data_IF_777354905196
#
_entry.id   IF_777354905196
#
_cell.length_a   1.000
_cell.length_b   1.000
_cell.length_c   1.000
_cell.angle_alpha   90.00
_cell.angle_beta   90.00
_cell.angle_gamma   90.00
#
_symmetry.space_group_name_H-M   'P 1'
#
loop_
_entity.id
_entity.type
_entity.pdbx_description
1 polymer ?
#
# COMPACT_ATOMS: atom_id res chain seq x y z
N UNK A 1 13.01 -16.16 -1.99
CA UNK A 1 11.57 -14.80 -2.05
C UNK A 1 12.76 -13.44 -0.49
N UNK A 2 12.52 -12.65 -1.39
CA UNK A 2 12.98 -10.99 -0.90
C UNK A 2 11.90 -10.65 0.59
N UNK A 3 10.99 -11.48 0.32
CA UNK A 3 9.95 -11.11 1.63
C UNK A 3 9.25 -12.55 2.26
N UNK A 4 9.95 -12.93 2.82
CA UNK A 4 9.78 -14.19 3.57
C UNK A 4 8.14 -14.21 4.63
N UNK A 5 8.30 -13.04 4.78
CA UNK A 5 6.89 -12.27 5.83
C UNK A 5 6.19 -11.51 5.18
N UNK A 6 5.31 -11.39 4.43
CA UNK A 6 4.57 -9.85 3.75
C UNK A 6 3.16 -9.72 4.72
N UNK A 7 2.49 -10.71 5.19
CA UNK A 7 0.80 -10.74 5.38
C UNK A 7 0.95 -11.32 6.82
N UNK A 8 1.72 -12.18 6.88
CA UNK A 8 1.04 -13.08 8.20
C UNK A 8 2.51 -14.15 8.48
N UNK A 9 2.94 -14.44 10.13
CA UNK A 9 3.85 -15.53 10.58
C UNK A 9 3.46 -16.67 9.26
N UNK A 10 1.98 -17.24 9.05
CA UNK A 10 1.99 -18.31 8.31
C UNK A 10 2.35 -18.60 7.19
N UNK A 11 3.13 -17.39 6.65
CA UNK A 11 4.00 -17.21 5.40
C UNK A 11 4.87 -17.95 5.61
N UNK A 12 5.64 -17.20 6.92
CA UNK A 12 7.21 -17.64 6.95
C UNK A 12 6.77 -19.56 7.47
N UNK A 13 5.99 -19.70 7.87
CA UNK A 13 5.89 -20.75 8.16
C UNK A 13 5.31 -22.37 6.77
N UNK A 14 5.31 -21.45 6.11
CA UNK A 14 4.91 -21.89 5.11
C UNK A 14 5.60 -22.31 4.07
N UNK A 15 6.83 -20.66 3.80
CA UNK A 15 8.10 -21.34 3.32
C UNK A 15 8.96 -22.61 4.08
N UNK A 16 8.92 -22.48 5.35
CA UNK A 16 9.68 -23.21 6.16
C UNK A 16 9.67 -24.78 5.82
N UNK A 17 7.64 -25.05 5.70
CA UNK A 17 7.39 -26.35 5.60
C UNK A 17 7.71 -26.42 3.90
N UNK A 18 7.75 -25.75 2.85
CA UNK A 18 7.99 -26.07 1.64
C UNK A 18 9.74 -26.29 1.74
N UNK A 19 10.89 -25.84 2.39
CA UNK A 19 11.89 -25.83 2.02
C UNK A 19 12.26 -27.32 3.27
N UNK A 20 12.02 -27.35 4.77
CA UNK A 20 12.50 -28.07 5.75
C UNK A 20 11.30 -28.64 6.47
N UNK A 21 10.43 -30.17 5.73
CA UNK A 21 8.82 -30.32 6.18
C UNK A 21 9.52 -30.28 7.29
N UNK A 22 8.28 -30.22 8.54
CA UNK A 22 8.08 -30.16 10.42
C UNK A 22 9.32 -29.44 10.96
N UNK A 23 10.36 -28.80 10.15
CA UNK A 23 11.14 -27.93 11.48
C UNK A 23 10.12 -26.77 11.92
N UNK A 24 9.15 -26.22 11.71
CA UNK A 24 8.65 -25.12 12.93
C UNK A 24 7.06 -25.76 12.95
N UNK A 25 7.46 -27.64 13.16
CA UNK A 25 6.05 -28.21 12.95
C UNK A 25 5.22 -28.11 12.62
N UNK A 26 4.11 -28.47 12.56
CA UNK A 26 2.67 -28.50 12.03
C UNK A 26 2.19 -26.88 12.15
N UNK A 27 1.81 -26.69 11.40
CA UNK A 27 0.95 -25.12 11.27
C UNK A 27 0.22 -25.05 12.69
N UNK A 28 -0.70 -26.13 13.07
CA UNK A 28 -1.50 -25.73 14.14
C UNK A 28 -0.77 -25.44 15.32
N UNK A 29 0.73 -26.42 15.78
CA UNK A 29 1.22 -26.20 16.72
C UNK A 29 1.97 -24.82 16.75
N UNK A 30 2.53 -24.31 15.30
CA UNK A 30 3.76 -23.40 15.21
C UNK A 30 2.38 -22.01 15.40
N UNK A 31 1.08 -21.82 14.95
CA UNK A 31 0.09 -21.46 15.42
C UNK A 31 -0.17 -21.19 17.09
N UNK A 32 -0.33 -21.67 17.64
CA UNK A 32 0.01 -21.92 18.78
C UNK A 32 1.41 -21.37 19.82
N UNK A 33 2.14 -21.92 19.75
CA UNK A 33 3.51 -21.42 19.93
C UNK A 33 4.09 -20.29 19.74
N UNK A 34 3.40 -20.03 18.43
CA UNK A 34 4.82 -18.87 18.05
C UNK A 34 3.84 -17.69 17.35
N UNK A 35 2.34 -18.05 16.23
CA UNK A 35 2.08 -16.78 16.31
C UNK A 35 0.68 -16.23 17.06
N UNK A 36 0.13 -16.95 17.79
CA UNK A 36 -0.87 -16.36 18.61
C UNK A 36 0.05 -15.49 19.49
N UNK A 37 0.62 -15.77 20.52
CA UNK A 37 1.77 -15.42 21.27
C UNK A 37 2.19 -13.91 20.82
N UNK A 38 3.01 -14.01 19.96
CA UNK A 38 3.58 -13.16 19.26
C UNK A 38 3.27 -12.11 19.01
N UNK A 39 1.53 -12.35 17.82
CA UNK A 39 0.84 -11.70 17.21
C UNK A 39 -0.43 -10.32 18.58
N UNK A 40 -0.86 -11.76 19.33
CA UNK A 40 -2.00 -11.18 19.87
C UNK A 40 -1.28 -10.74 21.86
N UNK A 41 -0.24 -11.32 22.12
CA UNK A 41 0.19 -11.14 23.27
C UNK A 41 1.63 -10.33 23.68
N UNK A 42 1.78 -10.30 22.32
CA UNK A 42 3.09 -9.63 21.96
C UNK A 42 4.52 -10.03 23.24
N UNK A 43 4.45 -11.57 22.74
CA UNK A 43 5.20 -12.50 23.88
C UNK A 43 6.87 -12.32 23.13
N UNK A 44 7.93 -11.69 23.58
CA UNK A 44 8.91 -11.49 23.44
C UNK A 44 9.46 -12.51 23.62
N UNK A 45 9.09 -13.65 24.50
CA UNK A 45 10.03 -15.32 24.81
C UNK A 45 9.93 -16.23 23.38
N UNK A 46 8.66 -16.30 23.53
CA UNK A 46 8.42 -16.95 21.84
C UNK A 46 8.77 -16.12 20.40
N UNK A 47 9.03 -14.80 20.55
CA UNK A 47 9.45 -14.10 19.75
C UNK A 47 11.34 -14.54 18.79
N UNK A 48 11.70 -14.28 20.76
CA UNK A 48 13.04 -14.49 20.43
C UNK A 48 13.09 -16.07 20.28
N UNK A 49 12.01 -17.41 20.67
CA UNK A 49 12.60 -18.23 20.53
C UNK A 49 12.48 -18.74 19.32
N UNK A 50 11.51 -18.32 18.50
CA UNK A 50 11.16 -18.27 17.09
C UNK A 50 12.85 -17.83 16.25
N UNK A 51 13.21 -16.77 16.53
CA UNK A 51 14.41 -15.87 15.63
C UNK A 51 15.57 -17.11 15.68
N UNK A 52 15.75 -17.53 16.80
CA UNK A 52 16.98 -18.09 17.21
C UNK A 52 16.62 -19.50 16.13
N UNK A 53 15.28 -20.14 16.05
CA UNK A 53 15.02 -21.10 15.20
C UNK A 53 15.40 -20.92 13.69
N UNK A 54 14.99 -19.64 13.44
CA UNK A 54 15.26 -19.26 11.40
C UNK A 54 16.50 -18.83 11.09
N UNK A 55 17.24 -18.10 12.27
CA UNK A 55 18.15 -17.16 11.92
C UNK A 55 19.49 -17.76 11.19
N UNK A 56 19.58 -19.53 11.52
CA UNK A 56 20.74 -20.05 10.60
C UNK A 56 20.61 -20.23 8.71
N UNK A 57 19.16 -20.29 9.08
CA UNK A 57 18.52 -20.06 7.67
C UNK A 57 17.94 -18.86 6.87
N UNK A 58 18.24 -17.84 7.30
CA UNK A 58 17.15 -16.44 6.79
C UNK A 58 18.75 -15.33 6.35
N UNK A 59 18.81 -15.31 5.52
CA UNK A 59 19.96 -14.15 4.74
C UNK A 59 19.28 -12.91 4.81
N UNK A 60 18.95 -12.11 5.75
CA UNK A 60 18.35 -10.89 4.94
C UNK A 60 19.38 -9.62 5.17
N UNK A 61 19.32 -9.18 3.46
CA UNK A 61 20.44 -7.55 3.53
C UNK A 61 19.36 -7.17 3.04
N UNK A 62 19.67 -5.06 3.83
CA UNK A 62 18.77 -4.67 3.19
C UNK A 62 19.27 -3.41 2.15
N UNK A 63 19.05 -3.12 1.05
CA UNK A 63 19.28 -2.08 -0.33
C UNK A 63 20.58 -1.12 0.71
N UNK A 64 20.20 -0.57 1.72
CA UNK A 64 20.92 0.55 2.13
C UNK A 64 22.27 -0.11 2.55
N UNK A 65 22.29 -1.64 3.30
CA UNK A 65 23.57 -1.97 3.63
C UNK A 65 24.46 -2.38 2.10
N UNK A 66 23.79 -2.89 1.22
CA UNK A 66 24.35 -3.49 -0.06
C UNK A 66 24.45 -2.79 -1.01
N UNK A 67 23.91 -1.86 -1.18
CA UNK A 67 23.81 -0.59 -2.49
C UNK A 67 24.25 0.74 -1.94
N UNK A 68 25.21 0.86 -1.59
CA UNK A 68 25.69 2.33 -1.07
C UNK A 68 25.57 3.28 -2.05
N UNK A 69 25.80 2.79 -3.81
CA UNK A 69 25.79 3.55 -5.00
C UNK A 69 24.46 3.81 -5.16
N UNK A 70 23.09 3.18 -4.69
CA UNK A 70 21.71 4.09 -5.16
C UNK A 70 21.24 5.12 -4.34
N UNK A 71 20.78 6.41 -5.60
CA UNK A 71 20.94 7.40 -4.53
C UNK A 71 19.48 7.04 -3.42
N UNK A 72 19.82 8.37 -2.79
CA UNK A 72 19.00 8.30 -1.68
C UNK A 72 17.11 8.34 -1.93
N UNK A 73 16.24 7.94 -1.20
CA UNK A 73 15.05 8.03 -1.31
C UNK A 73 14.36 8.38 -0.33
N UNK A 74 13.62 10.24 -1.14
CA UNK A 74 13.20 11.05 0.23
C UNK A 74 11.28 10.66 0.01
N UNK A 75 10.90 10.26 1.32
CA UNK A 75 9.34 9.80 1.28
C UNK A 75 8.63 11.05 1.86
N UNK A 76 7.99 11.72 1.06
CA UNK A 76 6.92 12.70 2.24
C UNK A 76 4.93 12.64 1.88
N UNK A 77 4.87 12.99 3.34
CA UNK A 77 3.00 12.30 3.36
C UNK A 77 3.05 13.59 3.17
N UNK A 78 1.69 13.86 2.22
CA UNK A 78 1.05 14.97 1.57
C UNK A 78 -0.89 14.85 2.86
N UNK A 79 -0.75 15.57 3.70
CA UNK A 79 -2.02 15.84 4.13
C UNK A 79 -2.72 16.35 3.37
N UNK A 80 -4.52 16.40 2.83
CA UNK A 80 -5.37 16.95 2.77
C UNK A 80 -6.65 17.39 3.08
N UNK A 81 -6.75 18.62 3.32
CA UNK A 81 -8.46 18.54 3.79
C UNK A 81 -9.25 18.59 2.69
N UNK A 82 -10.60 17.71 3.30
CA UNK A 82 -11.77 17.40 1.99
C UNK A 82 -12.10 18.89 1.95
N UNK A 83 -12.98 18.91 0.74
CA UNK A 83 -13.60 19.82 0.65
C UNK A 83 -14.94 19.70 1.30
N UNK A 84 -15.42 21.03 1.52
CA UNK A 84 -16.66 20.99 2.57
C UNK A 84 -17.73 19.64 2.35
N UNK A 85 -17.93 19.83 1.11
CA UNK A 85 -18.92 18.51 0.53
C UNK A 85 -18.56 17.13 0.39
N UNK A 86 -17.55 16.88 0.33
CA UNK A 86 -16.74 15.66 0.46
C UNK A 86 -16.83 15.15 1.31
N UNK A 87 -16.66 16.26 2.35
CA UNK A 87 -16.36 16.35 3.70
C UNK A 87 -17.68 15.39 4.74
N UNK A 88 -19.08 16.44 4.29
CA UNK A 88 -20.29 15.91 4.59
C UNK A 88 -20.69 14.48 3.92
N UNK A 89 -20.11 14.04 2.87
CA UNK A 89 -20.47 13.12 2.11
C UNK A 89 -19.71 11.78 2.81
N UNK A 90 -18.05 12.25 3.48
CA UNK A 90 -17.74 10.85 4.05
C UNK A 90 -18.20 10.74 5.41
N UNK A 91 -18.64 12.25 6.83
CA UNK A 91 -18.99 11.73 7.45
C UNK A 91 -20.48 10.91 7.79
N UNK A 92 -21.26 11.59 6.64
CA UNK A 92 -23.21 10.88 6.53
C UNK A 92 -22.35 9.47 6.79
N UNK A 93 -21.81 9.37 5.56
CA UNK A 93 -21.39 7.91 5.09
C UNK A 93 -20.93 6.79 6.81
N UNK A 94 -20.22 7.01 7.42
CA UNK A 94 -19.22 7.02 8.49
C UNK A 94 -19.88 6.88 9.48
N UNK A 95 -21.27 8.07 9.75
CA UNK A 95 -21.83 7.71 11.00
C UNK A 95 -23.03 6.51 10.64
N UNK A 96 -23.67 6.27 9.21
CA UNK A 96 -24.39 4.95 9.15
C UNK A 96 -23.85 3.97 9.56
N UNK A 97 -22.51 3.74 8.64
CA UNK A 97 -21.29 2.34 8.89
C UNK A 97 -21.31 2.31 10.84
N UNK A 98 -21.19 3.45 11.66
CA UNK A 98 -20.75 3.17 12.88
C UNK A 98 -22.12 2.49 13.71
N UNK A 99 -23.40 2.78 12.65
CA UNK A 99 -24.86 2.07 13.60
C UNK A 99 -24.81 1.28 13.13
N UNK A 100 -24.36 0.37 11.71
CA UNK A 100 -24.43 -0.67 11.21
C UNK A 100 -23.73 -1.56 12.04
N UNK A 101 -22.38 -1.49 12.27
CA UNK A 101 -21.42 -2.02 12.57
C UNK A 101 -21.41 -2.49 14.18
N UNK A 102 -21.97 -1.16 14.89
CA UNK A 102 -22.62 -1.34 16.54
C UNK A 102 -23.95 -2.52 16.52
N UNK A 103 -24.36 -3.00 15.31
CA UNK A 103 -25.61 -3.84 15.37
C UNK A 103 -24.90 -5.23 14.85
N UNK A 104 -23.70 -5.30 14.38
CA UNK A 104 -23.55 -6.36 14.14
C UNK A 104 -22.30 -7.28 15.37
N UNK A 105 -21.72 -6.22 16.17
CA UNK A 105 -20.77 -7.02 16.61
C UNK A 105 -21.47 -7.65 17.45
N UNK A 106 -22.56 -7.92 18.33
CA UNK A 106 -23.59 -8.51 18.93
C UNK A 106 -24.06 -9.70 18.31
N UNK A 107 -23.40 -10.24 17.24
CA UNK A 107 -24.04 -11.23 16.61
C UNK A 107 -23.13 -12.08 15.95
N UNK A 108 -23.60 -13.67 16.06
CA UNK A 108 -22.78 -14.61 16.47
C UNK A 108 -22.12 -15.12 14.32
N UNK A 109 -22.54 -14.47 13.57
CA UNK A 109 -21.99 -14.96 11.89
C UNK A 109 -20.36 -13.96 12.07
N UNK A 110 -19.45 -14.16 12.66
CA UNK A 110 -18.60 -13.68 12.50
C UNK A 110 -17.78 -13.35 10.60
N UNK A 111 -18.19 -14.28 9.73
CA UNK A 111 -17.66 -14.41 8.37
C UNK A 111 -18.15 -13.19 7.52
N UNK A 112 -19.64 -13.34 7.48
CA UNK A 112 -20.26 -12.22 6.63
C UNK A 112 -20.18 -10.96 7.29
N UNK A 113 -20.74 -10.72 8.47
CA UNK A 113 -20.17 -9.31 9.30
C UNK A 113 -18.71 -8.75 8.94
N UNK A 114 -17.41 -9.76 9.04
CA UNK A 114 -16.12 -8.76 8.12
C UNK A 114 -16.54 -8.56 7.05
N UNK A 115 -16.84 -9.41 6.05
CA UNK A 115 -17.10 -8.59 4.89
C UNK A 115 -17.82 -7.65 4.75
N UNK A 116 -18.80 -7.24 5.25
CA UNK A 116 -19.48 -5.78 5.32
C UNK A 116 -18.67 -4.57 5.67
N UNK A 117 -18.20 -5.19 6.87
CA UNK A 117 -16.92 -3.89 7.44
C UNK A 117 -15.94 -3.77 6.73
N UNK A 118 -15.31 -4.74 5.82
CA UNK A 118 -14.27 -4.68 4.84
C UNK A 118 -14.93 -4.07 3.23
N UNK A 119 -16.23 -4.02 2.84
CA UNK A 119 -16.63 -3.00 2.20
C UNK A 119 -17.18 -1.87 2.06
N UNK A 120 -18.01 -1.47 3.72
CA UNK A 120 -17.66 -0.38 4.49
C UNK A 120 -16.98 0.31 4.57
N UNK A 121 -15.35 0.09 4.70
CA UNK A 121 -14.08 0.53 4.81
C UNK A 121 -13.42 0.80 3.41
N UNK A 122 -13.90 -0.04 2.18
CA UNK A 122 -13.53 0.11 1.28
C UNK A 122 -14.48 1.29 0.29
N UNK A 123 -15.58 1.89 1.00
CA UNK A 123 -16.89 2.73 0.39
C UNK A 123 -15.85 3.82 1.15
N UNK A 124 -15.50 4.07 2.17
CA UNK A 124 -14.96 5.50 2.73
C UNK A 124 -13.69 5.71 2.43
N UNK A 125 -12.70 4.95 1.87
CA UNK A 125 -11.30 5.16 1.01
C UNK A 125 -11.99 5.79 -0.34
N UNK A 126 -12.61 5.25 -0.94
CA UNK A 126 -13.47 5.54 -2.15
C UNK A 126 -13.47 7.10 -1.72
N UNK A 127 -14.44 7.55 -0.85
CA UNK A 127 -15.12 8.94 -0.79
C UNK A 127 -13.68 9.87 -0.42
N UNK A 128 -12.44 9.37 0.09
CA UNK A 128 -11.42 9.94 0.17
C UNK A 128 -10.55 10.11 -1.07
N UNK A 129 -10.83 8.98 -2.01
CA UNK A 129 -10.09 9.20 -3.03
C UNK A 129 -10.62 10.35 -4.03
N UNK A 130 -11.86 10.02 -4.31
CA UNK A 130 -12.88 11.34 -5.26
C UNK A 130 -13.91 10.44 -4.63
N UNK A 131 -15.35 11.26 -4.58
CA UNK A 131 -16.66 11.13 -4.11
C UNK A 131 -17.39 10.46 -5.54
N UNK A 132 -16.78 10.40 -6.74
CA UNK A 132 -17.25 10.15 -7.64
C UNK A 132 -16.81 8.59 -8.11
N UNK A 133 -16.28 7.86 -7.08
CA UNK A 133 -15.89 6.77 -6.95
C UNK A 133 -16.85 5.34 -6.56
N UNK A 134 -18.01 6.69 -5.62
CA UNK A 134 -19.28 5.99 -4.88
C UNK A 134 -20.19 7.03 -5.27
N UNK A 135 -20.22 7.87 -5.72
CA UNK A 135 -21.55 8.61 -6.23
C UNK A 135 -21.38 8.90 -7.39
N UNK A 136 -22.47 8.20 -8.45
CA UNK A 136 -22.39 8.65 -9.98
C UNK A 136 -22.77 10.35 -10.22
N UNK A 137 -21.91 10.10 -11.10
CA UNK A 137 -22.22 11.49 -11.47
C UNK A 137 -22.31 12.83 -10.66
N UNK A 138 -21.06 12.61 -9.30
CA UNK A 138 -20.92 13.75 -8.66
C UNK A 138 -19.79 14.45 -9.38
N UNK A 139 -20.27 15.79 -9.08
CA UNK A 139 -19.92 17.07 -9.90
C UNK A 139 -18.53 17.98 -9.16
N UNK A 140 -18.80 17.68 -8.25
CA UNK A 140 -17.65 18.18 -6.99
C UNK A 140 -16.36 17.92 -7.58
N UNK A 141 -15.72 18.83 -6.82
CA UNK A 141 -14.27 18.84 -6.41
C UNK A 141 -13.34 17.84 -5.97
N UNK A 142 -11.69 17.31 -5.58
CA UNK A 142 -11.49 16.77 -4.34
C UNK A 142 -9.83 17.29 -4.44
N UNK A 143 -9.67 17.88 -3.23
CA UNK A 143 -8.39 18.68 -3.18
C UNK A 143 -7.13 17.81 -3.54
N UNK A 144 -7.34 16.47 -3.02
CA UNK A 144 -6.31 16.01 -3.04
C UNK A 144 -6.24 15.59 -5.11
N UNK A 145 -7.35 15.52 -5.73
CA UNK A 145 -7.19 15.03 -6.81
C UNK A 145 -6.45 16.67 -7.51
N UNK A 146 -6.79 17.91 -6.72
CA UNK A 146 -6.05 19.09 -7.31
C UNK A 146 -4.28 19.10 -7.08
N UNK A 147 -4.34 18.66 -5.76
CA UNK A 147 -2.85 18.45 -5.44
C UNK A 147 -2.26 17.54 -6.33
N UNK A 148 -2.84 16.69 -6.76
CA UNK A 148 -1.89 15.28 -7.60
C UNK A 148 -1.94 15.95 -8.59
N UNK A 149 -2.35 16.80 -9.55
CA UNK A 149 -2.13 17.27 -10.48
C UNK A 149 -1.45 18.61 -10.59
N UNK A 150 -0.90 19.45 -9.72
CA UNK A 150 -0.23 20.27 -9.12
C UNK A 150 0.80 19.90 -9.46
N UNK A 151 1.42 19.26 -8.23
CA UNK A 151 2.57 18.06 -8.30
C UNK A 151 3.05 17.87 -9.67
N UNK A 152 1.80 17.19 -10.13
CA UNK A 152 2.54 16.45 -11.25
C UNK A 152 2.80 17.18 -12.58
N UNK A 153 2.29 18.43 -12.20
CA UNK A 153 2.87 19.44 -13.56
C UNK A 153 3.95 20.38 -12.92
N UNK A 154 4.24 20.37 -12.03
CA UNK A 154 5.60 21.13 -11.51
C UNK A 154 6.76 19.97 -11.73
N UNK A 155 6.45 18.46 -11.52
CA UNK A 155 7.11 18.08 -11.89
C UNK A 155 7.62 17.63 -13.15
N UNK A 156 6.63 17.84 -13.99
CA UNK A 156 6.82 18.01 -15.59
C UNK A 156 7.72 18.96 -15.68
N UNK A 157 7.31 19.91 -15.37
CA UNK A 157 7.96 21.53 -15.84
C UNK A 157 9.54 21.39 -15.19
N UNK A 158 9.84 20.94 -13.89
CA UNK A 158 11.71 20.08 -13.32
C UNK A 158 11.88 19.49 -14.24
N UNK A 159 11.46 18.83 -15.46
CA UNK A 159 12.28 17.38 -16.39
C UNK A 159 11.50 16.01 -15.49
N UNK A 160 11.29 16.07 -14.30
CA UNK A 160 10.78 14.68 -13.70
C UNK A 160 10.32 14.15 -14.68
N UNK A 161 10.54 12.49 -14.42
CA UNK A 161 9.06 11.54 -14.90
C UNK A 161 8.55 10.55 -13.57
N UNK A 162 7.05 10.75 -13.77
CA UNK A 162 6.26 10.39 -12.52
C UNK A 162 6.02 8.40 -12.82
N UNK A 163 6.07 8.15 -11.63
CA UNK A 163 4.98 6.68 -11.23
C UNK A 163 3.85 7.41 -10.39
N UNK A 164 2.76 6.97 -11.08
CA UNK A 164 1.69 7.38 -10.15
C UNK A 164 0.60 6.15 -10.29
N UNK A 165 0.68 5.70 -8.59
CA UNK A 165 0.12 4.32 -7.90
C UNK A 165 -1.29 4.66 -7.14
N UNK A 166 -2.50 4.19 -7.91
CA UNK A 166 -3.41 3.83 -6.92
C UNK A 166 -4.25 2.49 -6.57
N UNK A 167 -4.46 2.16 -5.36
CA UNK A 167 -5.96 1.26 -5.12
C UNK A 167 -6.50 0.95 -6.44
N UNK A 168 -7.72 1.70 -6.94
CA UNK A 168 -8.31 1.94 -7.83
C UNK A 168 -7.97 2.40 -9.25
N UNK A 169 -8.37 1.35 -10.44
CA UNK A 169 -8.44 1.87 -11.86
C UNK A 169 -9.64 2.51 -11.84
N UNK A 170 -10.57 2.95 -11.64
CA UNK A 170 -11.16 3.92 -11.67
C UNK A 170 -11.21 4.99 -11.15
N UNK A 171 -10.41 5.28 -10.40
CA UNK A 171 -9.21 6.39 -9.86
C UNK A 171 -8.26 6.69 -10.76
N UNK A 172 -7.69 5.92 -11.33
CA UNK A 172 -6.48 6.38 -12.30
C UNK A 172 -7.51 6.78 -13.69
N UNK A 173 -8.79 6.04 -14.01
CA UNK A 173 -9.44 6.79 -15.16
C UNK A 173 -10.02 8.45 -14.80
N UNK A 174 -10.32 8.51 -13.60
CA UNK A 174 -10.80 10.11 -13.59
C UNK A 174 -8.95 11.11 -13.61
N UNK A 175 -7.86 10.24 -13.16
CA UNK A 175 -6.82 11.26 -12.93
C UNK A 175 -6.50 11.02 -14.91
N UNK A 176 -6.71 9.64 -15.37
CA UNK A 176 -6.32 10.26 -16.90
C UNK A 176 -7.04 10.84 -17.18
N UNK A 177 -8.27 11.12 -17.39
CA UNK A 177 -8.83 12.25 -17.53
C UNK A 177 -8.59 13.86 -17.64
N UNK A 178 -8.20 13.87 -16.51
CA UNK A 178 -7.28 15.54 -16.41
C UNK A 178 -6.21 15.75 -17.00
N UNK A 179 -5.41 14.36 -16.89
CA UNK A 179 -4.13 14.25 -17.89
C UNK A 179 -4.50 14.66 -19.50
N UNK A 180 -5.70 14.35 -20.15
CA UNK A 180 -6.07 14.16 -21.00
C UNK A 180 -6.55 16.00 -20.90
N UNK A 181 -7.06 16.38 -20.48
CA UNK A 181 -7.69 17.82 -20.38
C UNK A 181 -6.46 18.49 -20.55
N UNK A 182 -5.48 18.25 -20.23
CA UNK A 182 -4.46 19.26 -20.02
C UNK A 182 -3.34 18.82 -20.83
N UNK A 183 -3.71 18.26 -21.70
CA UNK A 183 -2.51 17.73 -22.93
C UNK A 183 -1.10 17.24 -22.17
N UNK A 184 -1.46 16.22 -21.24
CA UNK A 184 0.00 15.34 -20.72
C UNK A 184 -0.10 14.13 -21.66
N UNK A 185 0.62 14.07 -22.03
CA UNK A 185 1.13 12.92 -22.42
C UNK A 185 1.23 11.92 -21.21
N UNK A 186 0.80 10.51 -21.45
CA UNK A 186 1.47 9.41 -20.07
C UNK A 186 0.80 7.75 -20.70
N UNK A 187 1.47 7.15 -19.81
CA UNK A 187 1.07 5.56 -20.44
C UNK A 187 0.29 5.14 -18.88
N UNK A 188 -0.38 4.04 -19.11
CA UNK A 188 -1.13 3.40 -18.35
C UNK A 188 -1.41 1.83 -18.34
N UNK A 189 -0.98 1.56 -16.83
CA UNK A 189 -0.90 -0.08 -16.70
C UNK A 189 -1.24 -0.51 -15.65
N UNK A 190 -2.45 -1.70 -16.22
CA UNK A 190 -3.41 -1.94 -15.25
C UNK A 190 -3.28 -3.65 -15.12
N UNK A 191 -3.81 -4.19 -14.33
CA UNK A 191 -4.25 -5.52 -14.56
C UNK A 191 -5.01 -6.10 -16.11
N UNK A 192 -5.92 -5.86 -16.74
CA UNK A 192 -6.00 -5.95 -17.40
C UNK A 192 -4.77 -5.49 -19.13
N UNK A 193 -3.68 -4.52 -18.42
CA UNK A 193 -2.42 -4.56 -19.83
C UNK A 193 -2.15 -5.73 -19.97
N UNK A 194 -2.07 -6.92 -21.05
CA UNK A 194 -1.48 -7.75 -21.33
C UNK A 194 0.15 -8.06 -21.26
N UNK A 195 1.00 -9.15 -21.39
CA UNK A 195 2.18 -9.74 -20.39
C UNK A 195 2.76 -8.46 -21.89
N UNK A 196 2.80 -8.89 -22.65
CA UNK A 196 3.86 -8.54 -23.71
C UNK A 196 3.84 -7.20 -23.86
N UNK A 197 2.65 -6.72 -23.89
CA UNK A 197 2.21 -5.24 -23.77
C UNK A 197 3.17 -4.61 -22.55
N UNK A 198 3.42 -4.71 -21.64
CA UNK A 198 3.83 -4.61 -20.52
C UNK A 198 5.50 -4.18 -20.38
N UNK A 199 5.88 -4.49 -21.22
CA UNK A 199 7.37 -4.92 -21.86
C UNK A 199 7.83 -3.40 -22.72
N UNK A 200 6.72 -3.22 -23.56
CA UNK A 200 7.08 -2.04 -24.11
C UNK A 200 6.79 -1.19 -23.64
N UNK A 201 5.82 -1.24 -23.01
CA UNK A 201 5.70 0.36 -21.94
C UNK A 201 6.48 0.61 -21.15
N UNK A 202 7.24 -0.45 -21.01
CA UNK A 202 8.22 0.10 -19.76
C UNK A 202 9.55 0.34 -20.61
N UNK A 203 9.55 -0.56 -21.27
CA UNK A 203 10.85 0.12 -22.32
C UNK A 203 10.52 1.71 -23.24
N UNK A 204 9.85 1.76 -23.38
CA UNK A 204 9.04 2.94 -23.73
C UNK A 204 9.32 4.31 -22.97
N UNK A 205 8.70 4.12 -21.88
CA UNK A 205 8.90 4.59 -20.60
C UNK A 205 10.20 5.45 -20.23
N UNK A 206 11.15 4.11 -20.52
CA UNK A 206 12.46 4.33 -20.22
C UNK A 206 13.50 5.53 -20.66
N UNK A 207 13.06 5.19 -22.08
CA UNK A 207 13.71 5.95 -23.33
C UNK A 207 13.06 6.43 -23.78
N UNK A 208 11.84 7.13 -23.64
CA UNK A 208 10.96 8.03 -24.21
C UNK A 208 10.73 9.15 -23.28
N UNK A 209 11.36 10.75 -23.98
CA UNK A 209 11.51 12.05 -22.51
C UNK A 209 10.15 12.45 -23.22
N UNK A 210 9.58 12.36 -23.76
CA UNK A 210 8.17 13.42 -24.24
C UNK A 210 7.39 12.55 -23.26
N UNK A 211 7.20 11.14 -22.53
CA UNK A 211 5.76 10.55 -22.06
C UNK A 211 6.89 10.77 -20.40
N UNK A 212 6.05 11.88 -19.53
CA UNK A 212 6.14 12.28 -18.29
C UNK A 212 5.77 11.13 -17.26
N UNK A 213 4.35 11.11 -17.77
CA UNK A 213 3.43 10.10 -16.46
C UNK A 213 3.12 8.98 -16.95
N UNK A 214 3.12 7.96 -15.70
CA UNK A 214 2.92 6.77 -16.20
C UNK A 214 1.82 6.25 -14.73
N UNK A 215 0.49 5.93 -15.39
CA UNK A 215 -0.70 5.64 -14.31
C UNK A 215 -0.17 3.84 -14.34
N UNK A 216 -0.35 3.57 -12.97
CA UNK A 216 0.08 2.07 -12.68
C UNK A 216 -0.77 1.52 -11.53
N UNK A 217 -1.89 0.92 -11.90
CA UNK A 217 -2.47 0.35 -10.43
C UNK A 217 -1.71 -0.64 -9.40
N UNK A 218 -2.04 -0.48 -8.34
CA UNK A 218 -0.96 -0.90 -7.35
C UNK A 218 -0.95 -2.57 -7.52
N UNK A 219 -1.82 -3.16 -7.74
CA UNK A 219 -1.78 -4.72 -8.09
C UNK A 219 -0.86 -5.02 -8.93
N UNK A 220 -0.93 -4.32 -10.25
CA UNK A 220 -0.12 -4.42 -11.25
C UNK A 220 0.79 -4.30 -11.22
N UNK A 221 1.52 -3.18 -10.31
CA UNK A 221 2.48 -2.54 -10.09
C UNK A 221 3.45 -3.49 -9.30
N UNK A 222 3.56 -4.68 -8.26
CA UNK A 222 3.88 -5.45 -7.44
C UNK A 222 4.50 -6.77 -8.79
N UNK A 223 4.03 -6.39 -10.04
CA UNK A 223 4.89 -7.63 -10.48
C UNK A 223 6.16 -7.02 -11.41
N UNK A 224 7.34 -7.96 -11.16
CA UNK A 224 9.11 -7.49 -12.02
C UNK A 224 9.46 -5.85 -12.64
N UNK A 225 8.69 -5.08 -12.92
CA UNK A 225 8.97 -3.88 -14.27
C UNK A 225 10.04 -3.39 -13.66
N UNK A 226 10.92 -2.89 -14.37
CA UNK A 226 11.73 -1.38 -14.08
C UNK A 226 11.62 -0.41 -15.12
N UNK A 227 11.43 0.51 -13.98
CA UNK A 227 11.23 1.83 -14.31
C UNK A 227 12.39 2.80 -13.43
N UNK A 228 13.26 2.82 -13.98
CA UNK A 228 14.18 3.59 -13.46
C UNK A 228 14.36 4.80 -14.24
N UNK A 229 13.82 4.87 -15.36
CA UNK A 229 13.39 6.47 -15.95
C UNK A 229 12.82 7.46 -15.28
N UNK A 230 11.85 6.92 -14.09
CA UNK A 230 11.32 7.45 -13.19
C UNK A 230 12.40 8.40 -11.96
N UNK A 231 12.06 9.52 -11.25
CA UNK A 231 12.88 9.67 -10.65
C UNK A 231 11.56 10.41 -9.09
N UNK A 232 10.32 10.22 -9.94
CA UNK A 232 9.60 10.59 -8.66
C UNK A 232 8.41 9.85 -8.81
N UNK A 233 7.78 9.14 -7.72
CA UNK A 233 6.68 8.26 -6.55
C UNK A 233 5.13 9.23 -6.52
N UNK A 234 4.05 9.14 -7.22
CA UNK A 234 3.11 9.53 -6.22
C UNK A 234 2.63 7.98 -5.66
N UNK A 235 2.35 8.08 -4.73
CA UNK A 235 0.69 7.44 -3.71
C UNK A 235 -0.31 7.94 -4.08
N UNK A 236 -1.59 8.10 -4.67
CA UNK A 236 -2.34 8.74 -4.52
C UNK A 236 -3.47 8.50 -3.57
N UNK A 237 -3.35 7.27 -2.82
CA UNK A 237 -4.30 6.32 -1.86
C UNK A 237 -3.41 5.24 -1.17
N UNK A 238 -3.25 5.20 0.31
CA UNK A 238 -2.43 4.53 1.17
C UNK A 238 -3.12 3.00 0.64
N UNK A 239 -2.52 1.90 0.89
CA UNK A 239 -2.72 0.65 1.15
C UNK A 239 -2.70 0.08 2.33
N UNK A 240 -3.26 -0.61 2.53
CA UNK A 240 -3.57 -1.66 3.97
C UNK A 240 -2.18 -2.25 3.95
N UNK A 241 -1.18 -2.83 2.88
CA UNK A 241 -0.02 -3.60 2.93
C UNK A 241 0.86 -2.75 2.52
N UNK A 242 1.93 -1.76 3.59
CA UNK A 242 2.95 -0.99 3.87
C UNK A 242 3.68 -1.59 2.63
N UNK A 243 4.20 -3.06 2.42
CA UNK A 243 5.37 -3.58 1.91
C UNK A 243 4.48 -3.65 0.25
N UNK A 244 3.66 -3.98 0.30
CA UNK A 244 2.96 -3.71 -1.59
C UNK A 244 3.48 -2.47 -2.20
N UNK A 245 2.98 -1.22 -1.10
CA UNK A 245 2.99 0.43 -1.50
C UNK A 245 4.97 0.68 -1.80
N UNK A 246 5.54 -0.16 -0.59
CA UNK A 246 7.02 0.03 -0.62
C UNK A 246 7.56 -0.66 -2.28
N UNK A 247 6.99 -1.85 -2.07
CA UNK A 247 7.42 -2.54 -3.42
C UNK A 247 7.29 -2.00 -4.97
N UNK A 248 5.77 -1.12 -4.51
CA UNK A 248 6.04 -0.25 -6.05
C UNK A 248 6.50 0.62 -6.13
N UNK A 249 6.91 1.52 -5.40
CA UNK A 249 8.33 2.58 -5.15
C UNK A 249 9.54 1.62 -5.41
N UNK A 250 10.04 0.73 -4.94
CA UNK A 250 11.17 0.23 -5.47
C UNK A 250 11.07 -0.58 -7.23
N UNK A 251 10.22 0.50 -7.91
CA UNK A 251 9.94 0.03 -9.38
C UNK A 251 10.79 0.96 -10.04
N UNK A 252 11.31 2.33 -9.10
CA UNK A 252 11.54 3.57 -9.53
C UNK A 252 13.00 3.44 -8.86
N UNK A 253 13.12 3.00 -7.22
CA UNK A 253 14.37 3.05 -6.80
C UNK A 253 15.17 1.55 -6.86
N UNK A 254 15.57 1.18 -7.80
CA UNK A 254 16.26 0.01 -8.09
C UNK A 254 17.99 0.05 -8.82
N UNK A 255 18.60 -0.59 -8.73
CA UNK A 255 19.98 -0.90 -9.57
C UNK A 255 19.44 -0.08 -11.18
N UNK A 256 20.62 1.25 -11.33
CA UNK A 256 20.00 2.08 -12.58
C UNK A 256 19.62 2.86 -12.50
N UNK A 257 18.72 3.22 -11.21
CA UNK A 257 18.64 4.99 -11.30
C UNK A 257 19.67 5.72 -10.56
N UNK A 258 20.11 6.79 -11.22
CA UNK A 258 20.74 7.91 -11.33
C UNK A 258 20.74 8.87 -10.11
N UNK A 259 19.31 9.04 -9.92
CA UNK A 259 19.14 9.94 -9.42
C UNK A 259 18.17 9.75 -7.78
N UNK A 260 17.94 10.94 -7.24
CA UNK A 260 17.46 10.55 -5.78
C UNK A 260 15.78 10.56 -6.39
N UNK A 261 15.26 9.17 -5.27
CA UNK A 261 13.66 9.38 -5.44
C UNK A 261 12.88 10.00 -5.11
N UNK A 262 11.82 10.85 -5.03
CA UNK A 262 11.45 11.54 -4.47
C UNK A 262 9.73 11.06 -4.35
N UNK A 263 9.38 10.30 -3.31
CA UNK A 263 7.98 9.93 -2.90
C UNK A 263 6.91 10.88 -2.03
N UNK A 264 6.04 10.83 -2.50
CA UNK A 264 4.83 11.54 -1.90
C UNK A 264 3.46 10.76 -1.70
N UNK A 265 2.63 10.52 -0.45
CA UNK A 265 1.99 9.94 -0.09
C UNK A 265 0.76 11.05 -0.03
N UNK A 266 -0.50 10.66 -0.68
CA UNK A 266 -1.55 11.84 -0.71
C UNK A 266 -2.31 11.35 0.36
N UNK A 267 -2.79 11.75 1.76
CA UNK A 267 -3.58 11.31 2.32
C UNK A 267 -4.77 12.51 2.69
N UNK A 268 -5.78 12.20 2.84
CA UNK A 268 -6.90 12.63 3.81
C UNK A 268 -7.04 13.02 5.09
N UNK A 269 -6.50 14.19 5.67
CA UNK A 269 -7.01 14.53 6.96
C UNK A 269 -8.68 13.99 7.85
N UNK A 270 -7.87 13.80 8.60
CA UNK A 270 -8.99 13.50 9.61
C UNK A 270 -10.15 12.18 8.74
N UNK A 271 -9.40 11.37 8.04
CA UNK A 271 -9.83 10.33 8.27
C UNK A 271 -9.02 8.83 7.64
N UNK A 272 -10.24 7.76 7.77
CA UNK A 272 -9.40 6.63 7.39
C UNK A 272 -8.28 6.76 6.99
N UNK A 273 -7.77 7.21 6.20
CA UNK A 273 -6.64 7.12 5.51
C UNK A 273 -5.21 7.49 6.31
N UNK A 274 -5.33 8.05 7.22
CA UNK A 274 -4.45 8.55 8.75
C UNK A 274 -4.56 7.26 9.11
N UNK A 275 -5.29 6.60 10.06
CA UNK A 275 -5.62 5.20 10.88
C UNK A 275 -4.78 4.24 9.52
N UNK A 276 -4.91 4.30 9.18
CA UNK A 276 -4.03 3.36 7.53
C UNK A 276 -2.87 3.25 7.89
N UNK A 277 -2.33 4.88 7.66
CA UNK A 277 -1.14 4.65 8.04
C UNK A 277 -0.19 4.46 9.33
N UNK A 278 -0.82 5.31 10.36
CA UNK A 278 -0.70 4.48 12.02
C UNK A 278 -0.26 2.93 11.90
N UNK A 279 -1.28 2.27 11.52
CA UNK A 279 -1.55 0.37 11.47
C UNK A 279 -0.11 0.36 10.92
N UNK A 280 0.37 1.06 9.39
CA UNK A 280 1.18 0.64 8.87
C UNK A 280 2.70 0.67 9.62
N UNK A 281 2.84 1.49 10.40
CA UNK A 281 3.36 2.03 11.25
C UNK A 281 3.83 1.09 12.34
N UNK A 282 2.70 0.82 12.95
CA UNK A 282 2.92 -0.32 13.58
C UNK A 282 2.76 -1.42 13.85
N UNK A 283 2.72 -1.90 12.50
CA UNK A 283 3.01 -3.20 11.68
C UNK A 283 4.45 -3.02 11.26
N UNK A 284 4.67 -2.18 10.92
CA UNK A 284 6.15 -2.24 10.81
C UNK A 284 6.82 -2.35 11.63
N UNK A 285 6.49 -1.49 13.07
CA UNK A 285 7.58 -1.67 14.26
C UNK A 285 7.34 -3.35 14.71
N UNK A 286 6.64 -3.79 14.68
CA UNK A 286 6.25 -5.12 14.92
C UNK A 286 7.14 -5.80 14.14
N UNK A 287 6.89 -6.02 12.95
CA UNK A 287 7.75 -6.69 12.17
C UNK A 287 9.09 -6.07 11.98
N UNK A 288 9.80 -5.00 12.55
CA UNK A 288 11.09 -4.95 12.63
C UNK A 288 11.82 -5.02 13.81
N UNK A 289 10.99 -5.89 14.50
CA UNK A 289 11.51 -6.57 15.82
C UNK A 289 11.81 -8.13 15.90
N UNK A 290 11.27 -8.78 14.94
CA UNK A 290 10.97 -10.08 14.97
C UNK A 290 12.09 -10.30 13.77
N UNK A 291 12.49 -10.14 12.70
CA UNK A 291 12.81 -10.21 11.55
C UNK A 291 14.53 -9.36 11.41
N UNK A 292 14.61 -8.61 12.48
CA UNK A 292 15.51 -7.72 12.32
C UNK A 292 16.70 -8.44 12.96
N UNK A 293 17.44 -8.06 12.78
CA UNK A 293 17.42 -6.41 12.22
C UNK A 293 16.14 -6.07 11.79
N UNK A 294 15.45 -6.64 11.21
CA UNK A 294 13.95 -5.61 10.71
C UNK A 294 12.86 -7.12 10.23
N UNK A 295 12.29 -7.03 10.87
CA UNK A 295 10.83 -6.80 10.81
C UNK A 295 9.38 -8.08 10.27
N UNK A 296 8.75 -7.92 10.66
CA UNK A 296 7.47 -9.10 10.52
C UNK A 296 6.36 -8.01 10.35
N UNK A 297 5.00 -8.09 9.23
CA UNK A 297 4.36 -7.84 9.04
C UNK A 297 2.64 -8.53 8.91
N UNK A 298 1.55 -7.90 9.49
CA UNK A 298 0.96 -8.57 10.04
C UNK A 298 -0.31 -9.29 8.91
N UNK A 299 -1.00 -9.88 9.93
CA UNK A 299 -2.39 -10.70 9.44
C UNK A 299 -2.87 -9.70 9.02
N UNK A 300 -4.20 -10.77 8.10
CA UNK A 300 -5.71 -9.71 7.70
C UNK A 300 -5.82 -8.96 9.08
N UNK A 301 -6.62 -8.24 8.65
CA UNK A 301 -6.96 -6.98 9.87
C UNK A 301 -7.73 -7.79 11.04
N UNK A 302 -7.31 -7.43 12.19
CA UNK A 302 -8.41 -7.99 13.02
C UNK A 302 -9.64 -7.42 13.30
N UNK A 303 -10.56 -8.29 14.13
CA UNK A 303 -12.11 -7.61 14.04
C UNK A 303 -11.63 -6.71 15.36
N UNK A 304 -10.88 -6.31 16.55
CA UNK A 304 -10.45 -5.45 17.07
C UNK A 304 -9.96 -3.87 16.09
N UNK A 305 -9.08 -4.28 15.18
CA UNK A 305 -8.65 -2.93 14.36
C UNK A 305 -9.64 -2.50 13.48
N UNK A 306 -10.05 -3.60 12.83
CA UNK A 306 -11.41 -2.90 11.75
C UNK A 306 -12.39 -2.03 12.51
N UNK A 307 -12.68 -2.13 13.71
CA UNK A 307 -13.41 -1.33 14.63
C UNK A 307 -12.66 0.24 15.09
N UNK A 308 -11.21 -0.28 15.53
CA UNK A 308 -10.58 0.76 16.09
C UNK A 308 -10.43 2.18 14.66
N UNK A 309 -10.48 1.18 13.27
CA UNK A 309 -10.68 1.89 12.34
C UNK A 309 -11.62 2.93 12.18
N UNK A 310 -12.88 2.73 12.86
CA UNK A 310 -14.05 3.12 12.88
C UNK A 310 -14.64 3.78 13.89
N UNK A 311 -13.83 3.92 14.78
CA UNK A 311 -13.48 4.98 16.24
C UNK A 311 -13.19 6.15 16.25
N UNK A 312 -13.22 7.56 16.25
CA UNK A 312 -12.80 8.76 16.13
C UNK A 312 -11.79 8.73 17.47
#
# INVERSE_FOLDING_TARGET
TGTPIENSLAELWSIFDFIMPGYLYTYKKFKTMYEIPIVKEEDESSMQKLKMLIEPFVLRRTKQEVLTELPEKEITILENEMQEEQEEIYLSYLSNIKEEVAKLIGQTDSGKNQMKVLAALTRLRQICCHPNLFIKDYKGESSKLEQCMEITKEAIKSGHKILLFSSYTSMLEIIEKRLKDENIKYFKLTGATKVEERVDLVDEFNNNNEIKVFLISLKAGGTGLNLTGADMVIHYDPWWNAAAQNQATDRAHRIGQTHTVTVYKLIARHTIEEKILELQENKKALSDQILSEEGVTASQLTKEELLKLLQN
#
